data_IF_592997709443
#
_entry.id   IF_592997709443
#
_cell.length_a   1.000
_cell.length_b   1.000
_cell.length_c   1.000
_cell.angle_alpha   90.00
_cell.angle_beta   90.00
_cell.angle_gamma   90.00
#
_symmetry.space_group_name_H-M   'P 1'
#
loop_
_entity.id
_entity.type
_entity.pdbx_description
1 polymer ?
#
# COMPACT_ATOMS: atom_id res chain seq x y z
N UNK A 1 4.93 17.94 -22.24
CA UNK A 1 3.74 17.47 -20.98
C UNK A 1 2.65 16.42 -21.70
N UNK A 2 3.35 14.90 -22.08
CA UNK A 2 2.43 13.67 -22.37
C UNK A 2 1.27 13.89 -21.96
N UNK A 3 0.50 14.53 -23.00
CA UNK A 3 -1.25 14.25 -22.91
C UNK A 3 -1.83 12.92 -22.29
N UNK A 4 -1.51 12.73 -21.15
CA UNK A 4 -2.27 11.47 -20.66
C UNK A 4 -3.56 11.47 -20.38
N UNK A 5 -4.65 11.02 -21.41
CA UNK A 5 -5.59 11.49 -21.44
C UNK A 5 -6.34 10.14 -20.81
N UNK A 6 -5.32 9.22 -20.63
CA UNK A 6 -5.91 7.51 -20.17
C UNK A 6 -5.54 7.53 -18.30
N UNK A 7 -4.88 8.79 -18.14
CA UNK A 7 -4.69 8.67 -16.79
C UNK A 7 -5.59 8.39 -15.79
N UNK A 8 -6.88 9.01 -15.60
CA UNK A 8 -7.93 7.89 -14.25
C UNK A 8 -7.79 6.55 -15.11
N UNK A 9 -8.38 6.17 -16.36
CA UNK A 9 -8.61 4.77 -16.69
C UNK A 9 -7.08 3.78 -15.75
N UNK A 10 -6.12 4.42 -16.36
CA UNK A 10 -4.70 3.79 -15.35
C UNK A 10 -4.91 3.41 -13.74
N UNK A 11 -5.23 4.89 -13.33
CA UNK A 11 -5.41 4.88 -12.17
C UNK A 11 -6.53 3.47 -11.51
N UNK A 12 -7.64 3.60 -12.19
CA UNK A 12 -8.54 2.78 -11.84
C UNK A 12 -8.05 1.66 -11.95
N UNK A 13 -7.67 1.75 -12.66
CA UNK A 13 -7.09 0.03 -13.30
C UNK A 13 -6.10 -0.73 -12.25
N UNK A 14 -5.20 0.36 -11.86
CA UNK A 14 -4.40 -0.07 -10.72
C UNK A 14 -5.06 -0.40 -9.59
N UNK A 15 -5.87 0.21 -8.95
CA UNK A 15 -6.87 0.04 -7.70
C UNK A 15 -7.44 -1.05 -7.79
N UNK A 16 -8.03 -1.54 -9.01
CA UNK A 16 -8.70 -2.58 -9.25
C UNK A 16 -7.63 -3.90 -9.19
N UNK A 17 -6.95 -3.85 -9.51
CA UNK A 17 -5.91 -5.13 -10.07
C UNK A 17 -5.54 -5.45 -8.42
N UNK A 18 -5.39 -4.07 -7.42
CA UNK A 18 -4.35 -4.40 -5.80
C UNK A 18 -5.47 -4.85 -5.44
N UNK A 19 -6.99 -4.41 -5.42
CA UNK A 19 -8.10 -5.53 -4.93
C UNK A 19 -7.81 -6.86 -5.15
N UNK A 20 -8.06 -6.99 -6.59
CA UNK A 20 -8.12 -8.69 -6.85
C UNK A 20 -6.80 -9.17 -6.41
N UNK A 21 -5.59 -8.68 -6.33
CA UNK A 21 -4.14 -9.42 -6.21
C UNK A 21 -4.41 -9.98 -4.34
N UNK A 22 -4.85 -8.77 -3.99
CA UNK A 22 -4.71 -8.75 -2.30
C UNK A 22 -6.06 -9.48 -1.71
N UNK A 23 -7.27 -9.47 -2.53
CA UNK A 23 -8.64 -10.20 -2.50
C UNK A 23 -7.98 -11.51 -1.15
N UNK A 24 -7.12 -12.49 -0.91
CA UNK A 24 -6.64 -13.69 -0.42
C UNK A 24 -6.72 -12.66 0.70
N UNK A 25 -5.99 -11.95 0.46
CA UNK A 25 -5.54 -11.42 2.50
C UNK A 25 -6.28 -10.78 3.39
N UNK A 26 -7.70 -10.37 2.50
CA UNK A 26 -8.92 -8.88 3.55
C UNK A 26 -9.41 -9.53 4.47
N UNK A 27 -9.46 -10.88 4.68
CA UNK A 27 -9.84 -11.75 5.96
C UNK A 27 -9.12 -12.14 7.03
N UNK A 28 -7.78 -11.83 6.20
CA UNK A 28 -6.62 -12.01 7.74
C UNK A 28 -6.55 -11.15 8.78
N UNK A 29 -6.32 -11.81 10.26
CA UNK A 29 -6.19 -10.80 11.70
C UNK A 29 -5.24 -10.64 11.41
N UNK A 30 -5.04 -9.47 12.21
CA UNK A 30 -3.75 -8.73 12.82
C UNK A 30 -2.93 -9.44 13.24
N UNK A 31 -1.33 -9.25 12.74
CA UNK A 31 -0.09 -10.20 12.90
C UNK A 31 0.75 -9.25 13.68
N UNK A 32 1.62 -10.21 14.72
CA UNK A 32 2.81 -9.54 15.64
C UNK A 32 2.14 -8.55 16.11
N UNK A 33 3.12 -7.52 15.39
CA UNK A 33 3.21 -6.10 16.00
C UNK A 33 2.16 -4.95 15.59
N UNK A 34 1.30 -5.64 14.86
CA UNK A 34 0.10 -4.69 14.51
C UNK A 34 -0.73 -4.29 15.82
N UNK A 35 -0.90 -5.20 17.07
CA UNK A 35 -1.36 -5.31 18.08
C UNK A 35 -1.13 -4.48 18.73
N UNK A 36 0.24 -4.36 19.16
CA UNK A 36 0.89 -3.19 20.24
C UNK A 36 0.40 -1.51 19.02
N UNK A 37 0.85 -1.61 18.17
CA UNK A 37 0.45 -0.57 17.22
C UNK A 37 -0.91 0.50 17.83
N UNK A 38 -1.78 -0.81 17.47
CA UNK A 38 -3.39 -0.44 17.71
C UNK A 38 -3.75 -0.25 18.47
N UNK A 39 -3.25 -0.78 19.53
CA UNK A 39 -3.35 -0.90 21.13
C UNK A 39 -2.83 0.44 21.64
N UNK A 40 -1.62 0.98 21.30
CA UNK A 40 -1.01 2.63 21.25
C UNK A 40 -2.03 3.07 20.85
N UNK A 41 -2.65 3.11 20.08
CA UNK A 41 -3.63 4.60 19.15
C UNK A 41 -4.76 4.36 19.86
N UNK A 42 -5.35 2.78 20.34
CA UNK A 42 -6.39 3.47 21.20
C UNK A 42 -6.24 3.57 22.43
N UNK A 43 -5.44 3.52 23.00
CA UNK A 43 -4.91 4.27 24.76
C UNK A 43 -4.08 5.52 24.66
N UNK A 44 -3.68 5.97 23.72
CA UNK A 44 -2.98 7.02 23.41
C UNK A 44 -3.25 8.04 22.64
N UNK A 45 -4.28 7.89 21.76
CA UNK A 45 -4.81 8.38 20.39
C UNK A 45 -3.48 8.49 19.14
N UNK A 46 -3.82 9.73 18.63
CA UNK A 46 -2.83 10.04 16.98
C UNK A 46 -1.58 9.98 17.76
N UNK A 47 -1.46 10.44 19.17
CA UNK A 47 -0.25 9.98 20.15
C UNK A 47 0.83 8.99 20.08
N UNK A 48 -0.07 7.68 20.04
CA UNK A 48 0.58 6.59 20.27
C UNK A 48 1.68 6.26 19.83
N UNK A 49 1.68 5.61 19.06
CA UNK A 49 2.88 5.17 18.07
C UNK A 49 4.13 5.85 18.40
N UNK A 50 4.56 7.20 18.02
CA UNK A 50 5.55 7.63 18.25
C UNK A 50 5.96 7.76 19.85
N UNK A 51 5.27 8.05 21.10
CA UNK A 51 5.68 8.66 22.46
C UNK A 51 5.47 7.22 23.05
N UNK A 52 5.86 5.76 22.76
CA UNK A 52 5.87 4.86 23.91
C UNK A 52 6.84 4.11 24.12
N UNK A 53 8.05 4.02 24.85
CA UNK A 53 8.88 2.62 25.17
C UNK A 53 8.57 1.48 25.00
N UNK A 54 9.23 0.52 24.84
CA UNK A 54 10.77 0.92 24.85
C UNK A 54 11.44 1.21 23.10
N UNK A 55 10.22 0.39 22.32
CA UNK A 55 10.63 0.93 20.87
C UNK A 55 10.27 2.30 20.54
N UNK A 56 10.45 3.85 20.76
CA UNK A 56 9.97 4.60 20.30
C UNK A 56 10.80 5.14 18.47
N UNK A 57 9.43 4.48 18.12
CA UNK A 57 9.72 4.80 16.71
C UNK A 57 8.61 5.92 16.07
N UNK A 58 9.71 6.87 15.53
CA UNK A 58 8.68 7.81 15.27
C UNK A 58 8.34 8.15 13.96
N UNK A 59 6.86 7.77 13.79
CA UNK A 59 6.63 7.27 12.24
C UNK A 59 5.14 8.08 12.81
N UNK A 60 5.63 9.42 12.44
CA UNK A 60 3.97 10.45 12.60
C UNK A 60 3.16 9.96 11.20
N UNK A 61 3.33 9.59 10.04
CA UNK A 61 2.30 9.48 8.85
C UNK A 61 1.69 8.04 8.83
N UNK A 62 2.40 7.12 9.70
CA UNK A 62 1.88 5.92 9.61
C UNK A 62 0.78 6.19 11.16
N UNK A 63 0.82 6.82 12.08
CA UNK A 63 0.52 7.30 13.32
C UNK A 63 -0.78 7.74 13.05
N UNK A 64 -0.97 8.66 12.28
CA UNK A 64 -2.16 9.05 12.07
C UNK A 64 -3.24 8.16 11.11
N UNK A 65 -2.23 7.70 10.04
CA UNK A 65 -3.26 7.36 8.99
C UNK A 65 -3.76 5.74 9.94
N UNK A 66 -2.92 5.45 10.77
CA UNK A 66 -3.53 4.20 11.54
C UNK A 66 -4.28 4.49 12.63
N UNK A 67 -4.44 6.32 13.17
CA UNK A 67 -5.67 6.78 13.71
C UNK A 67 -7.06 6.96 13.34
N UNK A 68 -6.87 7.22 11.75
CA UNK A 68 -7.68 7.92 10.91
C UNK A 68 -8.22 6.01 10.86
N UNK A 69 -8.05 5.14 10.43
CA UNK A 69 -8.26 3.81 10.43
C UNK A 69 -9.14 3.19 11.69
N UNK A 70 -8.51 3.24 12.59
CA UNK A 70 -9.01 3.32 13.87
C UNK A 70 -10.33 3.81 13.81
N UNK A 71 -10.59 5.28 13.71
CA UNK A 71 -11.54 5.77 14.05
C UNK A 71 -12.99 5.20 12.89
N UNK A 72 -12.72 5.17 11.84
CA UNK A 72 -13.03 4.43 10.75
C UNK A 72 -13.69 3.14 10.79
N UNK A 73 -12.46 2.13 11.04
CA UNK A 73 -13.36 1.07 10.86
C UNK A 73 -12.69 0.10 12.90
N UNK A 74 -12.40 1.25 13.43
CA UNK A 74 -12.70 0.28 15.03
C UNK A 74 -11.23 -0.57 15.23
N UNK A 75 -11.60 -1.76 15.05
CA UNK A 75 -10.70 -3.05 15.48
C UNK A 75 -11.19 -4.02 14.49
N UNK A 76 -11.40 -3.75 13.39
CA UNK A 76 -11.97 -4.35 12.47
C UNK A 76 -10.85 -4.46 11.57
N UNK A 77 -9.68 -5.35 11.53
CA UNK A 77 -8.75 -5.66 10.53
C UNK A 77 -9.03 -5.53 8.89
N UNK A 78 -9.94 -6.12 8.38
CA UNK A 78 -10.79 -5.77 6.87
C UNK A 78 -10.76 -4.43 6.40
N UNK A 79 -10.97 -3.26 7.37
CA UNK A 79 -11.03 -1.90 7.41
C UNK A 79 -9.59 -1.75 6.64
N UNK A 80 -8.27 -2.07 7.45
CA UNK A 80 -7.23 -1.79 7.47
C UNK A 80 -6.62 -2.39 6.80
N UNK A 81 -6.97 -3.75 5.87
CA UNK A 81 -6.26 -4.42 4.91
C UNK A 81 -6.89 -3.20 3.44
N UNK A 82 -8.18 -3.16 3.59
CA UNK A 82 -8.93 -2.70 2.36
C UNK A 82 -7.95 -1.04 2.33
N UNK A 83 -7.79 0.15 3.07
CA UNK A 83 -7.39 1.27 3.09
C UNK A 83 -5.72 1.12 2.69
N UNK A 84 -4.95 -0.05 3.24
CA UNK A 84 -3.90 -0.37 2.62
C UNK A 84 -3.37 -0.40 1.12
N UNK A 85 -4.63 -1.57 0.58
CA UNK A 85 -4.35 -2.00 -0.81
C UNK A 85 -5.11 -0.75 -1.87
N UNK A 86 -5.75 -0.09 -1.28
CA UNK A 86 -5.90 1.22 -1.84
C UNK A 86 -5.11 2.28 -1.89
N UNK A 87 -4.61 2.65 -1.02
CA UNK A 87 -2.78 3.27 -0.85
C UNK A 87 -2.11 2.43 -1.83
N UNK A 88 -1.24 0.71 -1.63
CA UNK A 88 -1.11 0.61 -2.34
C UNK A 88 -1.21 0.83 -4.68
N UNK A 89 -2.34 1.01 -4.56
CA UNK A 89 -3.13 1.59 -5.87
C UNK A 89 -2.34 2.86 -6.53
N UNK A 90 -2.34 3.18 -5.41
CA UNK A 90 -1.86 4.53 -5.83
C UNK A 90 -0.84 5.15 -5.85
N UNK A 91 -0.04 4.40 -5.03
CA UNK A 91 1.85 4.14 -5.06
C UNK A 91 2.31 3.34 -6.40
N UNK A 92 1.49 2.43 -7.04
CA UNK A 92 2.24 1.84 -8.65
C UNK A 92 1.24 2.77 -9.47
N UNK A 93 0.40 3.85 -9.38
CA UNK A 93 -0.33 4.75 -10.33
C UNK A 93 0.62 5.85 -10.25
N UNK A 94 1.68 6.38 -9.02
CA UNK A 94 2.46 7.06 -8.83
C UNK A 94 3.75 6.75 -9.57
N UNK A 95 3.89 5.84 -9.65
CA UNK A 95 5.40 5.27 -9.56
C UNK A 95 5.24 4.74 -11.47
N UNK A 96 4.14 4.62 -12.16
CA UNK A 96 3.92 4.74 -13.63
C UNK A 96 4.20 6.70 -13.92
N UNK A 97 3.13 7.18 -13.02
CA UNK A 97 3.47 8.65 -13.71
C UNK A 97 4.29 9.11 -13.16
N UNK A 98 5.48 8.65 -12.39
CA UNK A 98 6.66 9.49 -12.11
C UNK A 98 8.23 9.04 -13.29
N UNK A 99 7.48 7.57 -13.76
CA UNK A 99 8.24 6.98 -14.98
C UNK A 99 7.86 7.42 -16.10
N UNK A 100 6.83 7.65 -16.45
CA UNK A 100 5.96 8.34 -17.24
C UNK A 100 6.66 9.87 -17.41
N UNK A 101 7.32 10.43 -16.79
CA UNK A 101 7.37 11.97 -16.71
C UNK A 101 8.81 11.75 -17.04
N UNK A 102 10.33 10.93 -16.20
CA UNK A 102 11.27 11.01 -16.38
C UNK A 102 11.65 10.55 -17.80
N UNK A 103 10.84 9.91 -18.42
CA UNK A 103 11.11 9.21 -19.66
C UNK A 103 10.53 10.08 -20.98
N UNK A 104 10.09 11.25 -20.57
CA UNK A 104 10.09 12.40 -21.60
C UNK A 104 11.25 13.06 -22.32
N UNK A 105 12.24 12.84 -21.63
CA UNK A 105 13.59 13.68 -21.87
C UNK A 105 14.47 12.28 -22.96
N UNK A 106 13.62 11.15 -22.79
CA UNK A 106 14.95 9.32 -23.89
C UNK A 106 14.32 9.98 -24.97
N UNK A 107 15.49 9.59 -25.50
CA UNK A 107 15.03 9.42 -27.19
C UNK A 107 14.43 7.93 -27.63
N UNK A 108 13.60 7.58 -26.89
CA UNK A 108 12.70 6.82 -26.50
C UNK A 108 11.17 6.97 -27.66
N UNK A 109 10.99 5.81 -28.39
CA UNK A 109 9.01 6.26 -28.88
C UNK A 109 8.10 6.41 -27.41
N UNK A 110 7.43 7.12 -27.79
CA UNK A 110 6.11 7.56 -27.18
C UNK A 110 5.55 6.29 -26.32
N UNK A 111 5.19 5.32 -27.73
CA UNK A 111 4.49 3.57 -26.90
C UNK A 111 5.74 2.96 -26.13
N UNK A 112 6.75 2.66 -26.53
CA UNK A 112 7.42 2.46 -25.76
C UNK A 112 7.88 2.71 -24.10
N UNK A 113 7.79 3.89 -24.12
CA UNK A 113 8.20 4.93 -22.74
C UNK A 113 6.85 4.43 -22.18
N UNK A 114 5.69 4.61 -22.51
CA UNK A 114 4.58 4.09 -22.23
C UNK A 114 4.54 2.57 -21.32
N UNK A 115 4.74 1.63 -22.56
CA UNK A 115 5.21 0.21 -22.08
C UNK A 115 5.38 -0.20 -20.91
N UNK A 116 7.36 0.78 -20.78
CA UNK A 116 7.93 0.80 -19.95
C UNK A 116 7.31 1.42 -18.48
N UNK A 117 6.65 2.09 -18.42
CA UNK A 117 6.12 3.01 -17.45
C UNK A 117 5.23 2.00 -16.52
N UNK A 118 4.37 1.53 -17.77
CA UNK A 118 3.17 0.35 -17.15
C UNK A 118 3.84 -1.00 -16.37
N UNK A 119 5.43 -1.68 -16.89
CA UNK A 119 5.40 -2.59 -16.10
C UNK A 119 6.06 -2.31 -15.38
N UNK A 120 6.55 -0.92 -14.87
CA UNK A 120 7.44 -0.32 -13.49
C UNK A 120 5.95 -0.34 -12.56
N UNK A 121 5.15 0.06 -12.40
CA UNK A 121 3.88 0.05 -11.71
C UNK A 121 3.71 -1.49 -11.36
N UNK A 122 3.74 -2.42 -12.46
CA UNK A 122 3.26 -3.97 -12.15
C UNK A 122 4.94 -4.69 -11.51
N UNK A 123 5.88 -4.30 -11.80
CA UNK A 123 6.86 -4.99 -10.73
C UNK A 123 6.88 -4.57 -8.84
N UNK A 124 5.94 -3.62 -8.65
CA UNK A 124 5.67 -3.32 -7.38
C UNK A 124 4.64 -4.02 -6.54
N UNK A 125 4.03 -4.66 -7.44
CA UNK A 125 2.97 -5.56 -7.03
C UNK A 125 3.54 -7.06 -6.83
N UNK A 126 4.63 -7.39 -7.34
CA UNK A 126 5.31 -8.50 -7.18
C UNK A 126 6.12 -9.14 -6.02
N UNK A 127 6.60 -7.24 -5.45
CA UNK A 127 7.49 -7.37 -4.46
C UNK A 127 6.71 -7.64 -2.66
N UNK A 128 5.57 -7.54 -2.89
CA UNK A 128 4.93 -7.56 -1.74
C UNK A 128 4.44 -8.94 -1.70
N UNK A 129 4.06 -9.57 -2.76
CA UNK A 129 3.21 -11.07 -2.75
C UNK A 129 4.25 -12.39 -2.04
N UNK A 130 5.76 -12.06 -2.06
CA UNK A 130 7.08 -12.58 -1.66
C UNK A 130 7.10 -13.23 -0.24
N UNK A 131 6.31 -12.32 0.84
CA UNK A 131 6.04 -12.37 1.81
C UNK A 131 4.76 -13.39 1.97
N UNK A 132 4.57 -14.24 1.09
CA UNK A 132 3.40 -15.56 1.56
C UNK A 132 3.68 -16.46 1.35
N UNK A 133 5.08 -16.75 1.31
CA UNK A 133 5.35 -18.26 1.22
C UNK A 133 5.67 -18.31 2.75
N UNK A 134 5.92 -17.43 3.45
CA UNK A 134 6.14 -17.93 5.31
C UNK A 134 5.44 -18.14 5.56
N UNK A 135 3.99 -17.99 5.29
CA UNK A 135 2.62 -17.95 6.34
C UNK A 135 2.15 -19.22 6.35
N UNK A 136 2.09 -20.03 5.26
CA UNK A 136 1.56 -21.72 5.08
C UNK A 136 2.46 -22.45 5.57
N UNK A 137 3.81 -21.78 6.13
CA UNK A 137 4.64 -22.93 6.76
C UNK A 137 4.39 -23.06 8.39
N UNK A 138 3.50 -21.97 8.99
CA UNK A 138 3.58 -21.70 10.69
C UNK A 138 1.70 -22.27 10.71
N UNK A 139 1.47 -22.55 9.72
CA UNK A 139 -0.44 -23.39 10.24
C UNK A 139 -0.53 -24.48 10.51
N UNK A 140 0.76 -25.43 10.84
CA UNK A 140 0.60 -26.70 11.12
C UNK A 140 1.26 -27.41 12.52
N UNK A 141 0.74 -26.62 13.47
CA UNK A 141 1.05 -26.68 14.94
C UNK A 141 0.01 -26.19 15.28
#
# INVERSE_FOLDING_TARGET
MIKNRHGLGTLILYILLSLIIYSTIINSFFLADDFTWVYQIKTRGIFGVWTTAPDVFFRPIISILLFLDYQIWGLNPVGYHLTNIIFHGFCCFFVYFISSQLLIHSHLSTKLSQSISMIAGFFVFSFTQSCRSSYLDFGSF
#
